data_IF_419281396815
#
_entry.id   IF_419281396815
#
_cell.length_a   1.000
_cell.length_b   1.000
_cell.length_c   1.000
_cell.angle_alpha   90.00
_cell.angle_beta   90.00
_cell.angle_gamma   90.00
#
_symmetry.space_group_name_H-M   'P 1'
#
loop_
_entity.id
_entity.type
_entity.pdbx_description
1 polymer ?
#
# COMPACT_ATOMS: atom_id res chain seq x y z
N UNK A 1 11.56 18.27 12.10
CA UNK A 1 12.15 17.42 11.44
C UNK A 1 12.43 18.18 9.93
N UNK A 2 13.65 18.25 9.22
CA UNK A 2 14.61 18.30 7.65
C UNK A 2 13.79 18.23 6.99
N UNK A 3 13.19 18.22 6.14
CA UNK A 3 12.88 17.98 4.57
C UNK A 3 14.02 17.38 4.15
N UNK A 4 15.18 17.05 4.41
CA UNK A 4 16.46 16.39 3.34
C UNK A 4 16.29 14.97 3.91
N UNK A 5 15.38 14.82 4.99
CA UNK A 5 15.33 13.18 5.36
C UNK A 5 13.88 12.81 4.67
N UNK A 6 13.05 13.60 4.11
CA UNK A 6 11.95 13.16 3.54
C UNK A 6 12.03 12.39 2.12
N UNK A 7 11.57 11.56 1.87
CA UNK A 7 11.59 10.64 0.35
C UNK A 7 10.50 10.46 0.13
N UNK A 8 10.07 10.26 -1.66
CA UNK A 8 9.01 9.54 -1.95
C UNK A 8 9.61 8.55 -2.44
N UNK A 9 8.57 7.27 -1.99
CA UNK A 9 9.47 5.75 -2.74
C UNK A 9 8.85 5.50 -4.01
N UNK A 10 9.72 4.69 -5.11
CA UNK A 10 9.17 4.48 -6.18
C UNK A 10 8.48 2.75 -5.57
N UNK A 11 7.90 2.72 -6.57
CA UNK A 11 7.28 0.86 -6.48
C UNK A 11 8.53 0.11 -6.37
N UNK A 12 9.72 0.38 -7.44
CA UNK A 12 10.52 -0.74 -7.54
C UNK A 12 11.07 -0.84 -6.03
N UNK A 13 11.38 0.36 -5.18
CA UNK A 13 12.21 0.15 -3.50
C UNK A 13 10.96 -0.86 -2.59
N UNK A 14 9.88 -0.26 -2.91
CA UNK A 14 8.94 -1.30 -2.01
C UNK A 14 9.37 -2.97 -2.36
N UNK A 15 8.79 -3.03 -4.10
CA UNK A 15 8.91 -4.29 -4.15
C UNK A 15 10.22 -5.13 -3.92
N UNK A 16 11.16 -4.29 -4.34
CA UNK A 16 12.49 -5.05 -3.66
C UNK A 16 12.71 -5.36 -2.47
N UNK A 17 12.50 -5.17 -1.38
CA UNK A 17 12.60 -5.14 0.10
C UNK A 17 11.20 -5.86 0.42
N UNK A 18 10.03 -6.08 -0.35
CA UNK A 18 9.21 -6.96 -0.12
C UNK A 18 9.67 -8.59 -0.37
N UNK A 19 10.12 -8.13 -1.89
CA UNK A 19 10.61 -9.66 -2.69
C UNK A 19 11.77 -10.26 -1.69
N UNK A 20 12.71 -9.19 -1.53
CA UNK A 20 13.75 -10.04 -0.98
C UNK A 20 14.60 -10.46 -2.21
N UNK A 21 15.16 -11.43 -3.50
CA UNK A 21 15.45 -11.80 -4.06
C UNK A 21 16.30 -11.78 -4.74
N UNK A 22 17.41 -10.69 -3.45
CA UNK A 22 18.81 -11.09 -3.40
C UNK A 22 19.38 -9.91 -4.56
N UNK A 23 20.23 -9.86 -4.31
CA UNK A 23 21.25 -8.84 -5.37
C UNK A 23 21.45 -7.06 -4.35
N UNK A 24 22.46 -6.08 -5.41
CA UNK A 24 22.43 -5.10 -4.69
C UNK A 24 21.31 -3.88 -4.60
N UNK A 25 20.32 -4.38 -5.76
CA UNK A 25 19.52 -3.71 -5.52
C UNK A 25 18.16 -4.01 -4.71
N UNK A 26 17.78 -5.18 -4.31
CA UNK A 26 17.21 -5.42 -2.93
C UNK A 26 18.41 -5.25 -1.64
N UNK A 27 19.91 -5.06 -1.60
CA UNK A 27 20.50 -4.45 -0.69
C UNK A 27 20.22 -3.23 -0.37
N UNK A 28 19.64 -1.97 -1.20
CA UNK A 28 19.70 -1.24 -1.23
C UNK A 28 18.46 -0.37 -0.44
N UNK A 29 17.50 -1.47 -1.25
CA UNK A 29 16.14 -1.25 -0.87
C UNK A 29 16.21 -2.01 0.72
N UNK A 30 16.92 -2.67 1.63
CA UNK A 30 16.64 -2.95 2.79
C UNK A 30 17.30 -2.08 3.62
N UNK A 31 18.84 -1.38 2.82
CA UNK A 31 19.41 -0.38 3.90
C UNK A 31 18.40 0.87 4.09
N UNK A 32 17.50 0.95 3.26
CA UNK A 32 16.66 2.34 3.03
C UNK A 32 15.70 2.43 4.10
N UNK A 33 14.97 0.56 3.94
CA UNK A 33 13.66 0.57 5.00
C UNK A 33 14.72 0.41 6.60
N UNK A 34 15.69 -0.11 6.34
CA UNK A 34 16.28 0.21 8.22
C UNK A 34 16.23 1.77 8.51
N UNK A 35 16.56 2.68 7.43
CA UNK A 35 16.52 3.63 7.95
C UNK A 35 15.22 4.32 8.01
N UNK A 36 14.23 4.42 7.65
CA UNK A 36 12.96 4.47 7.76
C UNK A 36 12.29 3.74 9.37
N UNK A 37 12.67 2.33 9.48
CA UNK A 37 12.50 1.51 10.52
C UNK A 37 13.02 3.03 11.71
N UNK A 38 14.69 3.52 11.52
CA UNK A 38 15.31 3.68 12.86
C UNK A 38 15.21 5.24 12.64
N UNK A 39 14.10 5.77 12.11
CA UNK A 39 13.71 7.70 12.35
C UNK A 39 14.47 8.34 11.24
N UNK A 40 15.15 7.77 10.85
CA UNK A 40 16.49 8.16 10.02
C UNK A 40 15.58 8.98 8.57
N UNK A 41 15.01 7.99 8.31
CA UNK A 41 14.26 8.55 6.70
C UNK A 41 12.20 8.68 7.18
N UNK A 42 11.78 9.92 6.48
CA UNK A 42 10.45 9.90 6.21
C UNK A 42 10.24 9.31 5.23
N UNK A 43 9.36 8.61 4.88
CA UNK A 43 8.84 8.09 3.94
C UNK A 43 7.69 8.23 3.46
N UNK A 44 7.24 8.44 2.24
CA UNK A 44 5.92 8.49 1.75
C UNK A 44 5.82 8.04 0.56
N UNK A 45 4.38 6.87 0.49
CA UNK A 45 3.61 6.17 -0.26
C UNK A 45 2.55 6.64 -0.73
N UNK A 46 2.67 7.50 -2.16
CA UNK A 46 1.38 7.87 -2.22
C UNK A 46 0.15 6.46 -2.68
N UNK A 47 -1.01 6.75 -3.28
CA UNK A 47 -2.37 6.20 -3.53
C UNK A 47 -1.94 5.05 -4.70
N UNK A 48 -1.26 5.78 -5.26
CA UNK A 48 -0.99 5.24 -7.17
C UNK A 48 0.00 4.25 -6.84
N UNK A 49 1.23 4.46 -6.06
CA UNK A 49 2.67 3.76 -5.44
C UNK A 49 1.96 2.23 -4.73
N UNK A 50 1.02 2.16 -3.88
CA UNK A 50 0.42 1.29 -3.11
C UNK A 50 -0.27 0.51 -3.97
N UNK A 51 -0.99 1.25 -4.72
CA UNK A 51 -1.81 0.14 -5.43
C UNK A 51 -1.31 -0.49 -6.87
N UNK A 52 -0.10 0.33 -7.48
CA UNK A 52 1.02 -0.47 -8.47
C UNK A 52 1.12 -1.35 -7.63
N UNK A 53 1.65 -1.37 -6.10
CA UNK A 53 2.99 -2.27 -5.56
C UNK A 53 2.07 -3.56 -5.38
N UNK A 54 0.72 -3.50 -4.95
CA UNK A 54 -0.60 -4.58 -4.68
C UNK A 54 -0.56 -5.36 -6.42
N UNK A 55 -0.84 -4.42 -7.47
CA UNK A 55 -1.15 -4.98 -8.82
C UNK A 55 0.35 -6.17 -8.99
N UNK A 56 1.44 -5.47 -8.34
CA UNK A 56 2.49 -6.29 -9.24
C UNK A 56 2.95 -7.44 -8.28
N UNK A 57 2.57 -7.22 -6.81
CA UNK A 57 3.02 -8.49 -6.47
C UNK A 57 1.61 -10.05 -6.36
N UNK A 58 0.64 -9.17 -6.93
CA UNK A 58 -0.65 -10.20 -7.44
C UNK A 58 0.17 -10.63 -8.60
N UNK A 59 0.08 -9.82 -10.10
CA UNK A 59 -0.18 -10.38 -11.38
C UNK A 59 1.30 -10.80 -11.55
N UNK A 60 1.97 -10.03 -11.07
CA UNK A 60 3.33 -10.81 -11.79
C UNK A 60 4.44 -11.64 -10.95
N UNK A 61 4.16 -11.63 -9.55
CA UNK A 61 4.73 -12.45 -8.57
C UNK A 61 3.87 -13.60 -8.20
N UNK A 62 2.82 -13.12 -8.44
CA UNK A 62 1.34 -14.24 -8.03
C UNK A 62 1.82 -14.30 -6.08
N UNK A 63 1.96 -13.40 -5.61
CA UNK A 63 1.74 -13.66 -4.46
C UNK A 63 0.14 -13.42 -3.93
N UNK A 64 -0.16 -14.65 -2.42
CA UNK A 64 -1.61 -14.32 -2.56
C UNK A 64 -2.10 -12.97 -1.97
N UNK A 65 -3.48 -12.80 -1.69
CA UNK A 65 -3.72 -11.70 -1.35
C UNK A 65 -3.78 -11.56 0.56
N UNK A 66 -3.70 -12.64 1.24
CA UNK A 66 -3.32 -12.56 2.18
C UNK A 66 -2.04 -12.33 2.43
N UNK A 67 -0.82 -12.47 1.92
CA UNK A 67 0.35 -12.09 2.18
C UNK A 67 0.62 -10.40 1.63
N UNK A 68 -0.04 -10.16 0.38
CA UNK A 68 -0.03 -8.89 0.19
C UNK A 68 -0.40 -8.06 1.26
N UNK A 69 -1.62 -8.56 1.67
CA UNK A 69 -1.74 -7.90 3.14
C UNK A 69 -1.44 -7.51 4.26
N UNK A 70 -0.46 -8.66 4.86
CA UNK A 70 0.01 -8.66 5.51
C UNK A 70 1.16 -7.98 5.75
N UNK A 71 1.89 -8.42 4.44
CA UNK A 71 3.16 -7.38 3.97
C UNK A 71 2.99 -6.00 4.11
N UNK A 72 2.44 -5.63 3.58
CA UNK A 72 2.03 -3.90 3.73
C UNK A 72 1.32 -3.40 4.76
N UNK A 73 0.44 -4.33 5.55
CA UNK A 73 0.09 -4.02 6.75
C UNK A 73 1.42 -3.64 7.45
N UNK A 74 2.27 -4.74 7.64
CA UNK A 74 3.65 -4.01 8.15
C UNK A 74 4.18 -2.46 8.10
N UNK A 75 4.37 -2.28 6.60
CA UNK A 75 5.14 -1.42 6.12
C UNK A 75 4.18 0.04 6.77
N UNK A 76 3.07 -0.35 6.54
CA UNK A 76 2.02 1.21 7.09
C UNK A 76 2.04 1.03 8.53
N UNK A 77 2.49 0.24 9.30
CA UNK A 77 2.10 0.37 10.75
C UNK A 77 3.71 1.21 11.35
N UNK A 78 5.00 1.24 10.54
CA UNK A 78 5.88 1.73 10.62
C UNK A 78 5.66 3.07 10.50
N UNK A 79 6.23 3.93 12.11
CA UNK A 79 5.79 4.82 11.78
C UNK A 79 6.64 6.30 10.71
N UNK A 80 7.43 6.21 10.54
CA UNK A 80 7.72 7.27 9.45
C UNK A 80 7.43 6.63 8.21
N UNK A 81 6.58 5.38 7.92
CA UNK A 81 6.58 4.72 6.78
C UNK A 81 5.01 6.00 6.29
N UNK A 82 4.70 6.60 5.87
CA UNK A 82 3.43 7.83 5.33
C UNK A 82 2.62 7.20 4.21
N UNK A 83 1.40 7.22 4.34
CA UNK A 83 0.74 6.97 3.32
C UNK A 83 -0.48 8.39 2.85
N UNK A 84 -1.30 8.39 2.10
CA UNK A 84 -2.36 9.58 1.76
C UNK A 84 -3.05 9.74 3.17
N UNK A 85 -3.56 8.25 3.47
CA UNK A 85 -4.23 8.01 4.61
C UNK A 85 -4.48 6.58 5.57
N UNK A 86 -3.12 6.81 6.07
CA UNK A 86 -3.35 5.02 6.84
C UNK A 86 -4.61 4.11 7.10
N UNK A 87 -5.43 4.75 7.44
CA UNK A 87 -6.62 4.25 7.99
C UNK A 87 -7.30 3.74 6.59
N UNK A 88 -7.50 4.05 5.37
CA UNK A 88 -8.03 4.42 4.29
C UNK A 88 -7.43 2.79 3.68
N UNK A 89 -5.79 3.02 3.76
CA UNK A 89 -4.90 2.34 3.56
C UNK A 89 -5.31 0.48 3.77
N UNK A 90 -5.58 0.54 5.33
CA UNK A 90 -5.20 -0.59 5.94
C UNK A 90 -7.23 -1.31 5.79
N UNK A 91 -7.59 -0.37 5.29
CA UNK A 91 -9.41 -0.84 4.93
C UNK A 91 -9.36 -1.25 4.05
N UNK A 92 -8.29 -0.82 2.81
CA UNK A 92 -8.67 -1.12 1.25
C UNK A 92 -8.00 -2.00 1.61
N UNK A 93 -6.96 -2.86 2.04
CA UNK A 93 -6.04 -4.34 2.02
C UNK A 93 -7.59 -5.08 2.62
N UNK A 94 -7.88 -5.01 3.44
CA UNK A 94 -8.90 -5.50 4.19
C UNK A 94 -9.65 -6.22 2.85
N UNK A 95 -10.57 -5.16 2.53
CA UNK A 95 -11.52 -4.95 1.61
C UNK A 95 -11.17 -5.63 0.44
N UNK A 96 -10.05 -5.56 -0.16
CA UNK A 96 -9.08 -6.63 -1.29
C UNK A 96 -8.83 -8.04 -0.99
N UNK A 97 -8.77 -8.13 0.13
CA UNK A 97 -8.35 -9.71 0.77
C UNK A 97 -9.42 -10.25 0.77
N UNK A 98 -11.15 -9.68 1.47
CA UNK A 98 -12.00 -10.27 1.34
C UNK A 98 -12.88 -10.48 0.42
N UNK A 99 -12.79 -9.33 -0.43
CA UNK A 99 -13.52 -9.72 -1.95
C UNK A 99 -13.01 -10.11 -3.23
N UNK A 100 -13.81 -10.08 -4.22
CA UNK A 100 -13.59 -10.39 -5.67
C UNK A 100 -13.20 -9.34 -6.34
N UNK A 101 -12.34 -8.33 -5.74
CA UNK A 101 -12.03 -6.69 -6.22
C UNK A 101 -10.77 -6.42 -6.37
N UNK A 102 -10.88 -5.47 -7.15
CA UNK A 102 -9.17 -5.04 -7.45
C UNK A 102 -9.07 -4.20 -6.27
N UNK A 103 -7.56 -3.53 -6.16
CA UNK A 103 -7.17 -2.81 -5.32
C UNK A 103 -7.37 -1.47 -5.36
N UNK A 104 -7.66 -0.66 -6.75
CA UNK A 104 -8.28 0.51 -6.91
C UNK A 104 -9.54 1.07 -6.20
N UNK A 105 -10.69 -0.14 -7.02
CA UNK A 105 -12.03 -0.59 -6.46
C UNK A 105 -11.79 -0.33 -5.15
N UNK A 106 -11.17 -1.55 -4.12
CA UNK A 106 -10.88 -1.47 -2.52
C UNK A 106 -10.75 -0.14 -2.20
N UNK A 107 -10.06 0.63 -2.44
CA UNK A 107 -9.10 2.10 -2.34
C UNK A 107 -10.63 2.92 -2.17
N UNK A 108 -11.38 2.99 -3.39
CA UNK A 108 -12.38 3.84 -3.55
C UNK A 108 -13.47 3.51 -2.36
N UNK A 109 -13.63 1.96 -1.93
CA UNK A 109 -15.03 1.78 -0.81
C UNK A 109 -14.34 2.31 0.40
N UNK A 110 -12.80 2.19 0.41
CA UNK A 110 -12.27 2.27 1.69
C UNK A 110 -12.34 4.05 1.95
N UNK A 111 -12.09 4.73 1.19
CA UNK A 111 -12.45 6.04 1.18
C UNK A 111 -14.02 6.47 1.64
N UNK A 112 -14.86 5.26 1.18
CA UNK A 112 -16.45 5.70 1.34
C UNK A 112 -16.49 5.33 2.43
N UNK A 113 -15.99 4.30 2.81
CA UNK A 113 -16.18 4.11 4.62
C UNK A 113 -15.40 4.95 5.68
N UNK A 114 -14.69 5.33 5.66
CA UNK A 114 -13.84 6.41 6.22
C UNK A 114 -14.30 7.59 7.03
N UNK A 115 -14.66 8.14 5.39
CA UNK A 115 -14.57 9.78 4.65
C UNK A 115 -16.35 10.41 4.97
N UNK A 116 -17.17 8.81 4.44
CA UNK A 116 -18.78 8.99 4.20
C UNK A 116 -18.96 9.89 3.04
N UNK A 117 -17.85 9.89 2.20
CA UNK A 117 -17.90 10.30 1.09
C UNK A 117 -18.69 9.58 -0.21
N UNK A 118 -20.06 10.04 -0.76
CA UNK A 118 -20.47 8.76 -1.86
C UNK A 118 -19.02 8.83 -2.80
N UNK A 119 -19.28 7.67 -3.73
CA UNK A 119 -18.49 7.06 -4.63
C UNK A 119 -19.85 6.76 -6.01
N UNK A 120 -19.50 7.40 -6.77
CA UNK A 120 -20.53 7.14 -8.08
C UNK A 120 -19.56 6.41 -8.88
N UNK A 121 -20.17 5.14 -9.42
CA UNK A 121 -20.03 4.22 -9.91
C UNK A 121 -20.78 3.51 -10.98
N UNK A 122 -21.23 2.94 -12.05
CA UNK A 122 -21.45 1.65 -12.76
C UNK A 122 -21.79 0.54 -11.93
N UNK A 123 -20.47 0.39 -11.28
CA UNK A 123 -20.31 -0.98 -11.18
C UNK A 123 -21.09 -1.75 -10.09
N UNK A 124 -21.33 -2.92 -10.55
CA UNK A 124 -21.97 -3.50 -9.19
C UNK A 124 -21.63 -4.06 -8.28
N UNK A 125 -20.62 -4.76 -8.58
CA UNK A 125 -19.79 -5.05 -7.08
C UNK A 125 -19.52 -4.07 -6.67
N UNK A 126 -18.58 -3.04 -6.88
CA UNK A 126 -17.98 -1.97 -5.88
C UNK A 126 -19.60 -1.45 -5.34
N UNK A 127 -20.67 -1.26 -6.22
CA UNK A 127 -21.73 -0.42 -5.39
C UNK A 127 -22.52 -1.44 -3.77
N UNK A 128 -22.38 -2.64 -4.06
CA UNK A 128 -22.59 -3.43 -2.95
C UNK A 128 -21.67 -3.26 -1.92
N UNK A 129 -20.76 -2.71 -1.94
CA UNK A 129 -19.58 -2.56 -0.74
C UNK A 129 -19.74 -1.37 -0.32
N UNK A 130 -20.37 -0.31 -0.59
CA UNK A 130 -20.37 1.22 -0.32
C UNK A 130 -21.25 1.08 0.62
N UNK A 131 -20.58 2.18 1.41
CA UNK A 131 -21.90 2.53 2.75
C UNK A 131 -22.45 4.03 2.16
N UNK A 132 -23.95 3.93 2.51
CA UNK A 132 -24.77 4.80 2.20
C UNK A 132 -24.35 5.89 3.31
#
# INVERSE_FOLDING_TARGET
MSKKNIVYLDTNIILRFLIGDGGELADQAKETFKKIENGELIAFCNDAIFAETVFVLQKVYEVEKLVIQESLENLIFINEFHMNNKDVSLKALSIYCENDIDIVDSLLIAYNHITGVPILSFDKKLNKLLKI
#
